data_IF_271850806613
#
_entry.id   IF_271850806613
#
_cell.length_a   1.000
_cell.length_b   1.000
_cell.length_c   1.000
_cell.angle_alpha   90.00
_cell.angle_beta   90.00
_cell.angle_gamma   90.00
#
_symmetry.space_group_name_H-M   'P 1'
#
loop_
_entity.id
_entity.type
_entity.pdbx_description
1 polymer ?
#
# COMPACT_ATOMS: atom_id res chain seq x y z
N UNK A 1 8.53 12.36 9.91
CA UNK A 1 7.60 11.40 9.06
C UNK A 1 7.53 10.42 9.65
N UNK A 2 6.21 9.96 10.06
CA UNK A 2 6.36 8.51 10.91
C UNK A 2 5.29 8.02 9.48
N UNK A 3 6.19 6.60 8.70
CA UNK A 3 5.67 6.28 7.96
C UNK A 3 5.26 4.81 8.44
N UNK A 4 3.72 4.07 8.27
CA UNK A 4 3.48 2.91 8.26
C UNK A 4 3.18 1.87 7.08
N UNK A 5 3.23 0.49 7.47
CA UNK A 5 2.80 -0.28 6.38
C UNK A 5 2.66 -1.52 6.22
N UNK A 6 1.80 -2.32 5.22
CA UNK A 6 0.74 -3.34 5.78
C UNK A 6 1.22 -4.32 4.44
N UNK A 7 1.09 -5.76 4.29
CA UNK A 7 1.21 -6.43 3.56
C UNK A 7 -0.19 -6.70 3.12
N UNK A 8 -0.74 -6.67 1.76
CA UNK A 8 -1.95 -7.26 1.66
C UNK A 8 -1.86 -8.26 0.21
N UNK A 9 -2.39 -9.46 0.38
CA UNK A 9 -2.49 -10.58 -0.68
C UNK A 9 -3.30 -10.01 -1.75
N UNK A 10 -2.87 -10.23 -2.81
CA UNK A 10 -3.36 -9.92 -4.48
C UNK A 10 -3.31 -10.77 -5.76
N UNK A 11 -4.54 -11.06 -6.48
CA UNK A 11 -4.23 -11.73 -7.28
C UNK A 11 -2.79 -12.09 -8.11
N UNK A 12 -1.89 -10.76 -8.12
CA UNK A 12 -0.50 -10.67 -8.87
C UNK A 12 0.81 -10.48 -7.39
N UNK A 13 0.51 -10.79 -6.73
CA UNK A 13 1.35 -11.55 -5.55
C UNK A 13 1.06 -10.44 -3.99
N UNK A 14 2.19 -10.67 -2.86
CA UNK A 14 2.06 -10.22 -2.05
C UNK A 14 2.88 -8.46 -2.09
N UNK A 15 1.45 -7.55 -1.95
CA UNK A 15 2.36 -6.02 -2.35
C UNK A 15 2.21 -5.59 -0.82
N UNK A 16 3.25 -4.61 -0.48
CA UNK A 16 3.57 -4.03 0.46
C UNK A 16 3.46 -2.56 0.37
N UNK A 17 2.01 -1.96 1.06
CA UNK A 17 1.59 -0.66 0.84
C UNK A 17 2.64 -0.33 2.24
N UNK A 18 3.08 1.18 1.96
CA UNK A 18 3.34 2.16 2.57
C UNK A 18 2.28 3.36 2.46
N UNK A 19 2.10 3.75 3.20
CA UNK A 19 1.53 5.56 3.99
C UNK A 19 1.93 6.07 5.22
N UNK A 20 2.03 7.15 4.72
CA UNK A 20 1.97 8.24 6.13
C UNK A 20 0.39 8.72 6.45
N UNK A 21 0.48 10.14 7.28
CA UNK A 21 -0.72 10.39 7.58
C UNK A 21 -1.39 11.27 6.61
N UNK A 22 -0.53 11.88 6.02
CA UNK A 22 -0.77 12.18 4.49
C UNK A 22 -1.64 11.46 3.59
N UNK A 23 -1.62 10.19 3.49
CA UNK A 23 -1.74 9.33 1.79
C UNK A 23 -0.70 8.12 1.90
N UNK A 24 -1.24 7.77 0.59
CA UNK A 24 -0.22 5.98 0.25
C UNK A 24 1.16 6.86 -0.21
N UNK A 25 1.96 6.60 0.09
CA UNK A 25 3.21 7.03 -0.43
C UNK A 25 4.38 5.88 -0.85
N UNK A 26 4.01 4.81 -0.80
CA UNK A 26 4.52 3.51 -1.90
C UNK A 26 3.97 2.49 -1.74
N UNK A 27 4.17 1.53 -2.92
CA UNK A 27 3.47 0.19 -3.26
C UNK A 27 4.58 -0.61 -3.64
N UNK A 28 5.17 -1.13 -3.17
CA UNK A 28 6.61 -2.38 -3.18
C UNK A 28 5.72 -4.05 -3.87
N UNK A 29 6.58 -4.46 -4.47
CA UNK A 29 6.32 -6.03 -4.88
C UNK A 29 6.77 -6.17 -4.12
N UNK A 30 6.59 -8.10 -4.11
CA UNK A 30 7.23 -8.96 -3.28
C UNK A 30 8.34 -9.22 -3.65
N UNK A 31 8.70 -8.93 -4.77
CA UNK A 31 10.02 -9.23 -5.36
C UNK A 31 10.54 -8.58 -5.91
N UNK A 32 10.23 -6.87 -5.60
CA UNK A 32 10.90 -5.69 -5.69
C UNK A 32 12.62 -5.20 -5.34
N UNK A 33 13.76 -4.87 -5.97
CA UNK A 33 14.59 -5.15 -5.70
C UNK A 33 15.07 -3.95 -4.35
N UNK A 34 15.41 -4.82 -3.21
CA UNK A 34 15.89 -4.22 -2.33
C UNK A 34 16.59 -2.87 -2.38
N UNK A 35 17.52 -2.30 -3.01
CA UNK A 35 18.03 -0.89 -3.36
C UNK A 35 17.18 0.34 -4.22
N UNK A 36 16.13 -0.29 -4.84
CA UNK A 36 14.99 0.44 -5.30
C UNK A 36 14.23 1.81 -4.64
N UNK A 37 13.68 0.76 -3.61
CA UNK A 37 12.87 1.58 -2.59
C UNK A 37 13.96 2.29 -0.91
N UNK A 38 14.03 3.44 -1.17
CA UNK A 38 14.67 3.65 0.10
C UNK A 38 13.66 2.69 1.26
N UNK A 39 14.72 2.00 1.96
CA UNK A 39 14.10 1.75 3.30
C UNK A 39 13.49 2.33 4.13
N UNK A 40 11.67 2.51 3.75
CA UNK A 40 11.44 3.51 4.75
C UNK A 40 11.37 3.00 6.37
N UNK A 41 12.07 3.81 7.20
CA UNK A 41 12.15 3.15 8.67
C UNK A 41 10.09 3.31 8.85
N UNK A 42 9.59 2.34 8.52
CA UNK A 42 7.71 2.48 8.34
C UNK A 42 7.62 1.37 9.28
N UNK A 43 6.49 1.48 10.48
CA UNK A 43 6.08 0.28 11.54
C UNK A 43 5.12 -0.40 10.50
N UNK A 44 4.40 -1.45 11.01
CA UNK A 44 3.80 -2.68 10.27
C UNK A 44 2.55 -1.74 11.02
N UNK A 45 1.67 -1.51 10.87
CA UNK A 45 0.30 -0.78 11.45
C UNK A 45 -1.01 -1.69 10.41
N UNK A 46 -1.47 -2.74 10.56
CA UNK A 46 -2.35 -3.30 9.88
C UNK A 46 -3.92 -3.06 10.43
N UNK A 47 -3.82 -1.62 10.83
CA UNK A 47 -5.00 -0.78 11.21
C UNK A 47 -5.11 0.44 10.85
N UNK A 48 -4.32 1.19 10.04
CA UNK A 48 -4.12 2.40 9.58
C UNK A 48 -5.64 2.31 8.54
N UNK A 49 -6.43 3.42 8.80
CA UNK A 49 -6.87 3.87 7.88
C UNK A 49 -6.86 4.03 5.84
N UNK A 50 -5.46 4.51 6.43
CA UNK A 50 -5.24 5.12 4.56
C UNK A 50 -5.29 3.39 3.84
N UNK A 51 -4.37 2.96 4.68
CA UNK A 51 -3.89 1.05 4.41
C UNK A 51 -5.09 0.38 4.18
N UNK A 52 -6.06 0.76 4.90
CA UNK A 52 -7.28 -0.38 5.15
C UNK A 52 -8.59 0.29 3.77
N UNK A 53 -8.44 1.43 3.03
CA UNK A 53 -8.73 2.31 2.21
C UNK A 53 -8.43 1.82 0.86
N UNK A 54 -6.86 1.65 1.24
CA UNK A 54 -6.24 1.20 -0.15
C UNK A 54 -6.15 -0.19 -0.49
N UNK A 55 -5.96 -1.21 0.35
CA UNK A 55 -6.52 -2.39 0.47
C UNK A 55 -7.97 -2.70 -0.16
N UNK A 56 -8.84 -2.20 0.14
CA UNK A 56 -10.38 -2.43 -0.23
C UNK A 56 -10.53 -1.80 -1.69
N UNK A 57 -10.11 -1.15 -1.97
CA UNK A 57 -9.86 -0.07 -3.51
C UNK A 57 -9.14 -1.28 -4.49
N UNK A 58 -7.82 -1.84 -3.77
CA UNK A 58 -6.88 -3.02 -4.45
C UNK A 58 -8.03 -3.65 -4.69
N UNK A 59 -8.99 -4.24 -3.79
CA UNK A 59 -9.66 -5.58 -3.83
C UNK A 59 -10.52 -5.25 -5.00
N UNK A 60 -10.85 -4.09 -5.02
CA UNK A 60 -12.24 -3.73 -5.97
C UNK A 60 -11.64 -3.68 -7.60
N UNK A 61 -10.58 -3.03 -7.49
CA UNK A 61 -10.04 -3.01 -9.05
C UNK A 61 -9.64 -4.30 -9.42
N UNK A 62 -9.41 -5.52 -8.35
CA UNK A 62 -8.82 -6.60 -9.26
C UNK A 62 -10.06 -7.55 -9.15
N UNK A 63 -10.98 -6.64 -8.64
CA UNK A 63 -13.05 -7.95 -8.99
C UNK A 63 -13.11 -6.83 -10.18
N UNK A 64 -12.23 -5.99 -10.80
CA UNK A 64 -13.18 -5.54 -12.06
C UNK A 64 -13.94 -4.64 -11.86
N UNK A 65 -14.52 -4.37 -10.52
CA UNK A 65 -15.50 -3.26 -10.01
C UNK A 65 -15.11 -2.08 -9.65
N UNK A 66 -14.22 -1.57 -9.80
CA UNK A 66 -13.44 0.06 -10.01
C UNK A 66 -11.97 -0.06 -10.94
N UNK A 67 -12.55 1.06 -11.58
CA UNK A 67 -10.97 1.79 -12.88
C UNK A 67 -10.49 2.49 -11.89
N UNK A 68 -10.57 3.76 -10.95
CA UNK A 68 -10.32 4.59 -10.56
C UNK A 68 -9.98 4.33 -9.02
N UNK A 69 -8.76 4.99 -8.70
CA UNK A 69 -8.49 5.18 -7.16
C UNK A 69 -8.64 6.67 -6.36
N UNK A 70 -9.16 6.59 -5.55
CA UNK A 70 -9.55 7.76 -4.54
C UNK A 70 -9.06 7.90 -3.10
N UNK A 71 -7.58 7.50 -2.98
CA UNK A 71 -7.02 7.11 -2.18
C UNK A 71 -5.83 8.85 -2.19
N UNK A 72 -5.75 9.48 -1.01
CA UNK A 72 -4.75 10.61 -1.43
C UNK A 72 -3.38 10.12 -1.16
N UNK A 73 -2.55 10.66 -1.83
CA UNK A 73 -0.80 10.36 -1.93
C UNK A 73 0.07 11.64 -1.34
N UNK A 74 1.47 11.33 -1.09
CA UNK A 74 2.21 11.53 -0.26
C UNK A 74 3.12 11.46 -0.97
#
# INVERSE_FOLDING_TARGET
>A
MSYVFKFVKTPVGQLKLIASENGLAAILWENDNPRRVRAFDALEDNSDAILLDVERQLNEYFAGKREKFSVPLD
#
